data_IF_054800572716
#
_entry.id   IF_054800572716
#
_cell.length_a   1.000
_cell.length_b   1.000
_cell.length_c   1.000
_cell.angle_alpha   90.00
_cell.angle_beta   90.00
_cell.angle_gamma   90.00
#
_symmetry.space_group_name_H-M   'P 1'
#
loop_
_entity.id
_entity.type
_entity.pdbx_description
1 polymer ?
#
# COMPACT_ATOMS: atom_id res chain seq x y z
N UNK A 1 14.58 -18.92 0.77
CA UNK A 1 13.62 -17.71 -0.46
C UNK A 1 13.46 -16.74 0.44
N UNK A 2 14.13 -15.87 0.06
CA UNK A 2 13.95 -14.10 0.54
C UNK A 2 12.82 -13.61 0.36
N UNK A 3 11.41 -13.84 1.60
CA UNK A 3 10.22 -13.11 1.10
C UNK A 3 10.04 -11.58 1.30
N UNK A 4 10.53 -11.02 -0.03
CA UNK A 4 10.61 -9.77 -0.12
C UNK A 4 9.07 -9.21 0.31
N UNK A 5 8.99 -8.53 0.49
CA UNK A 5 7.71 -7.63 1.51
C UNK A 5 7.95 -6.31 0.55
N UNK A 6 7.25 -5.79 0.54
CA UNK A 6 6.99 -4.49 0.71
C UNK A 6 5.51 -3.55 1.12
N UNK A 7 6.33 -2.60 2.09
CA UNK A 7 5.20 -1.71 2.64
C UNK A 7 4.64 -0.61 1.83
N UNK A 8 3.59 -0.41 1.68
CA UNK A 8 2.70 0.44 0.45
C UNK A 8 1.77 1.18 1.50
N UNK A 9 2.21 2.74 1.24
CA UNK A 9 1.77 3.81 1.66
C UNK A 9 0.72 4.31 0.90
N UNK A 10 -0.66 4.51 1.28
CA UNK A 10 -1.67 5.90 0.71
C UNK A 10 -1.26 7.35 0.54
N UNK A 11 -0.22 7.71 -0.42
CA UNK A 11 0.04 9.26 -0.14
C UNK A 11 -1.17 10.17 0.62
N UNK A 12 -1.96 10.17 0.24
CA UNK A 12 -3.59 11.08 0.72
C UNK A 12 -4.33 10.41 2.59
N UNK A 13 -4.31 9.37 2.78
CA UNK A 13 -4.64 9.21 3.99
C UNK A 13 -3.19 8.94 5.05
N UNK A 14 -2.35 8.59 4.24
CA UNK A 14 -1.21 7.96 5.16
C UNK A 14 -1.80 6.05 5.89
N UNK A 15 -2.36 5.92 5.34
CA UNK A 15 -2.74 4.48 5.68
C UNK A 15 -1.25 3.06 4.98
N UNK A 16 -0.85 2.72 5.98
CA UNK A 16 0.43 1.40 5.24
C UNK A 16 0.26 0.09 5.62
N UNK A 17 -0.27 -0.29 4.26
CA UNK A 17 -0.26 -2.20 4.01
C UNK A 17 1.34 -2.60 3.88
N UNK A 18 1.41 -3.58 4.30
CA UNK A 18 2.69 -4.82 4.22
C UNK A 18 2.12 -6.04 2.99
N UNK A 19 2.48 -6.12 1.68
CA UNK A 19 2.08 -7.00 0.83
C UNK A 19 3.41 -7.70 0.64
N UNK A 20 3.42 -8.95 -0.14
CA UNK A 20 4.62 -9.97 -0.61
C UNK A 20 4.58 -9.32 -1.55
N UNK A 21 5.96 -8.63 -2.60
CA UNK A 21 5.93 -8.76 -3.74
C UNK A 21 5.50 -9.38 -4.88
N UNK A 22 4.91 -10.64 -4.53
CA UNK A 22 4.66 -12.06 -5.40
C UNK A 22 2.63 -11.28 -5.60
N UNK A 23 2.15 -10.60 -4.41
CA UNK A 23 0.90 -10.79 -4.45
C UNK A 23 0.62 -8.74 -4.77
N UNK A 24 1.50 -8.07 -5.44
CA UNK A 24 1.34 -7.06 -5.91
C UNK A 24 0.90 -5.80 -4.99
N UNK A 25 -0.11 -5.25 -5.38
CA UNK A 25 -0.41 -4.06 -4.73
C UNK A 25 -1.49 -3.82 -3.88
N UNK A 26 -2.14 -3.20 -2.13
CA UNK A 26 -2.69 -3.56 -1.82
C UNK A 26 -4.19 -3.13 -2.61
N UNK A 27 -5.13 -3.65 -1.80
CA UNK A 27 -6.58 -2.97 -2.33
C UNK A 27 -6.79 -1.84 -2.39
N UNK A 28 -7.06 -1.26 -3.11
CA UNK A 28 -7.48 0.50 -3.65
C UNK A 28 -8.43 0.81 -2.80
N UNK A 29 -9.49 0.16 -1.74
CA UNK A 29 -10.71 0.40 -1.03
C UNK A 29 -11.17 1.73 -1.11
N UNK A 30 -11.79 1.97 -0.08
CA UNK A 30 -12.25 3.73 0.01
C UNK A 30 -11.19 4.56 1.15
N UNK A 31 -10.51 5.51 0.63
CA UNK A 31 -9.56 6.45 1.04
C UNK A 31 -10.84 7.94 1.56
N UNK A 32 -10.37 7.72 3.27
CA UNK A 32 -11.17 8.64 4.07
C UNK A 32 -10.95 9.83 3.86
N UNK A 33 -9.53 10.04 3.39
CA UNK A 33 -9.22 11.74 3.11
C UNK A 33 -9.81 12.57 1.92
N UNK A 34 -9.82 11.61 0.69
CA UNK A 34 -10.57 11.95 -0.27
C UNK A 34 -12.19 12.05 -0.55
N UNK A 35 -12.45 12.97 -0.68
CA UNK A 35 -13.87 13.27 -0.98
C UNK A 35 -14.51 12.34 -2.39
N UNK A 36 -15.62 12.15 -2.30
CA UNK A 36 -16.33 11.60 -3.21
C UNK A 36 -16.13 9.71 -3.13
N UNK A 37 -15.61 9.13 -2.50
CA UNK A 37 -15.41 7.29 -2.33
C UNK A 37 -14.12 7.50 -3.08
N UNK A 38 -13.18 7.85 -3.54
CA UNK A 38 -12.17 7.93 -4.21
C UNK A 38 -11.59 6.48 -3.46
N UNK A 39 -10.75 6.24 -4.09
CA UNK A 39 -9.84 4.91 -3.82
C UNK A 39 -8.16 5.80 -3.26
N UNK A 40 -8.01 4.89 -2.28
CA UNK A 40 -6.33 4.81 -1.59
C UNK A 40 -5.38 4.84 -3.09
N UNK A 41 -4.12 5.85 -3.07
CA UNK A 41 -3.36 6.23 -3.91
C UNK A 41 -1.83 5.33 -3.35
N UNK A 42 -1.62 3.49 -3.85
CA UNK A 42 -0.98 3.44 -2.65
C UNK A 42 0.17 3.69 -3.58
N UNK A 43 1.55 4.48 -3.21
CA UNK A 43 2.88 4.14 -3.66
C UNK A 43 3.52 3.50 -2.47
N UNK A 44 4.90 3.20 -3.09
CA UNK A 44 5.81 2.33 -2.23
C UNK A 44 6.83 2.90 -0.99
N UNK A 45 6.28 2.85 0.15
CA UNK A 45 7.52 3.23 1.16
C UNK A 45 8.43 2.76 1.71
N UNK A 46 8.16 1.58 1.64
CA UNK A 46 9.62 0.68 2.07
C UNK A 46 9.59 -0.36 1.87
N UNK A 47 10.67 -0.80 0.64
CA UNK A 47 11.42 -2.27 0.62
C UNK A 47 11.84 -3.10 2.18
N UNK A 48 10.99 -4.38 2.02
CA UNK A 48 11.21 -5.27 3.50
C UNK A 48 11.88 -6.61 2.65
N UNK A 49 13.25 -6.12 2.36
CA UNK A 49 14.00 -7.63 1.99
C UNK A 49 14.66 -8.08 3.50
N UNK A 50 14.57 -9.50 3.41
CA UNK A 50 15.72 -10.17 4.70
C UNK A 50 15.94 -11.31 4.16
#
# INVERSE_FOLDING_TARGET
>A
MATKRIEYMCTHCGKKEIRFVSLGKPMPGKCPRKQGNKPHTWTVNRRLEN
#
